data_IF_635635910033
#
_entry.id   IF_635635910033
#
_cell.length_a   1.000
_cell.length_b   1.000
_cell.length_c   1.000
_cell.angle_alpha   90.00
_cell.angle_beta   90.00
_cell.angle_gamma   90.00
#
_symmetry.space_group_name_H-M   'P 1'
#
loop_
_entity.id
_entity.type
_entity.pdbx_description
1 polymer ?
#
# COMPACT_ATOMS: atom_id res chain seq x y z
N UNK A 1 50.00 -53.97 40.93
CA UNK A 1 47.98 -53.80 41.31
C UNK A 1 47.45 -53.48 39.66
N UNK A 2 46.17 -54.40 39.52
CA UNK A 2 46.17 -54.64 37.89
C UNK A 2 45.35 -53.60 37.65
N UNK A 3 45.86 -53.47 36.21
CA UNK A 3 45.12 -52.55 34.89
C UNK A 3 44.19 -54.30 34.33
N UNK A 4 42.88 -53.53 34.69
CA UNK A 4 41.94 -53.93 33.69
C UNK A 4 40.35 -52.98 33.31
N UNK A 5 40.26 -52.55 32.33
CA UNK A 5 40.02 -53.12 30.98
C UNK A 5 38.05 -53.35 31.29
N UNK A 6 37.79 -52.99 29.94
CA UNK A 6 36.64 -52.69 29.08
C UNK A 6 35.36 -51.71 29.74
N UNK A 7 35.10 -50.87 28.67
CA UNK A 7 34.21 -51.34 27.66
C UNK A 7 32.80 -50.91 26.99
N UNK A 8 32.18 -49.63 26.89
CA UNK A 8 30.92 -49.78 26.93
C UNK A 8 29.53 -51.04 26.46
N UNK A 9 28.65 -51.02 27.27
CA UNK A 9 27.35 -51.03 26.36
C UNK A 9 26.37 -50.17 27.22
N UNK A 10 25.61 -49.49 26.02
CA UNK A 10 24.37 -48.78 25.78
C UNK A 10 23.17 -48.55 27.26
N UNK A 11 23.01 -47.57 27.27
CA UNK A 11 21.69 -46.94 27.39
C UNK A 11 20.96 -47.13 26.40
N UNK A 12 19.80 -48.10 26.99
CA UNK A 12 18.62 -48.31 26.38
C UNK A 12 17.78 -48.71 27.04
N UNK A 13 16.85 -47.96 27.67
CA UNK A 13 15.56 -47.88 28.74
C UNK A 13 14.39 -47.10 28.58
N UNK A 14 13.65 -47.24 27.87
CA UNK A 14 12.03 -47.03 27.41
C UNK A 14 12.20 -45.56 27.89
N UNK A 15 11.72 -44.49 27.15
CA UNK A 15 10.73 -43.91 27.26
C UNK A 15 9.29 -44.02 26.90
N UNK A 16 8.51 -44.41 27.36
CA UNK A 16 6.92 -44.53 27.07
C UNK A 16 6.21 -43.59 28.35
N UNK A 17 5.45 -43.21 27.83
CA UNK A 17 4.47 -42.18 28.27
C UNK A 17 4.46 -40.88 28.46
N UNK A 18 3.34 -40.19 27.01
CA UNK A 18 3.48 -39.33 26.50
C UNK A 18 2.68 -38.79 25.44
N UNK A 19 1.91 -39.72 24.78
CA UNK A 19 1.70 -39.39 23.41
C UNK A 19 0.35 -37.55 23.58
N UNK A 20 0.92 -36.91 23.49
CA UNK A 20 0.14 -35.71 23.44
C UNK A 20 -1.17 -35.97 22.10
N UNK A 21 -1.96 -35.38 22.94
CA UNK A 21 -3.41 -35.87 21.74
C UNK A 21 -2.96 -34.86 20.78
N UNK A 22 -2.96 -35.76 19.59
CA UNK A 22 -2.40 -34.88 18.02
C UNK A 22 -3.60 -33.36 18.43
N UNK A 23 -3.02 -32.10 17.71
CA UNK A 23 -3.83 -30.63 17.32
C UNK A 23 -4.63 -31.17 16.20
N UNK A 24 -4.95 -31.90 15.58
CA UNK A 24 -6.15 -32.86 14.85
C UNK A 24 -6.71 -32.81 15.70
N UNK A 25 -7.11 -33.65 16.53
CA UNK A 25 -8.34 -33.63 17.14
C UNK A 25 -9.32 -33.17 17.95
N UNK A 26 -8.53 -31.79 18.32
CA UNK A 26 -9.43 -30.08 18.60
C UNK A 26 -9.53 -29.64 17.81
N UNK A 27 -8.37 -29.85 16.26
CA UNK A 27 -9.52 -29.03 15.38
C UNK A 27 -10.69 -29.34 14.20
N UNK A 28 -10.80 -30.46 14.71
CA UNK A 28 -11.85 -30.95 13.75
C UNK A 28 -13.45 -30.96 14.84
N UNK A 29 -13.27 -30.60 16.15
CA UNK A 29 -14.24 -30.70 16.92
C UNK A 29 -15.03 -29.80 16.79
N UNK A 30 -15.37 -28.45 16.13
CA UNK A 30 -16.49 -27.57 15.85
C UNK A 30 -17.19 -27.40 14.39
N UNK A 31 -16.46 -28.84 13.15
CA UNK A 31 -16.85 -28.42 12.15
C UNK A 31 -18.23 -29.18 11.43
N UNK A 32 -18.76 -28.42 10.64
CA UNK A 32 -20.25 -29.47 10.23
C UNK A 32 -20.12 -30.10 8.78
N UNK A 33 -18.77 -29.77 8.31
CA UNK A 33 -18.23 -30.58 7.06
C UNK A 33 -17.89 -31.99 7.10
N UNK A 34 -18.23 -32.83 5.86
CA UNK A 34 -17.81 -34.09 6.10
C UNK A 34 -16.33 -34.26 6.24
N UNK A 35 -15.97 -35.18 6.84
CA UNK A 35 -14.64 -35.23 7.44
C UNK A 35 -13.92 -35.74 6.10
N UNK A 36 -12.65 -35.34 5.70
CA UNK A 36 -12.24 -35.99 4.53
C UNK A 36 -11.00 -36.96 5.03
N UNK A 37 -10.86 -38.03 5.01
CA UNK A 37 -9.55 -39.05 5.55
C UNK A 37 -8.97 -39.32 4.57
N UNK A 38 -7.75 -38.56 5.23
CA UNK A 38 -6.49 -38.68 4.44
C UNK A 38 -6.11 -39.98 4.62
N UNK A 39 -5.53 -40.78 3.93
CA UNK A 39 -4.82 -42.51 4.25
C UNK A 39 -3.57 -41.67 4.01
N UNK A 40 -2.45 -41.83 4.67
CA UNK A 40 -0.80 -41.65 4.36
C UNK A 40 -0.79 -42.71 3.10
N UNK A 41 -0.40 -42.64 2.37
CA UNK A 41 0.47 -43.30 1.40
C UNK A 41 1.86 -43.95 2.43
N UNK A 42 1.79 -45.03 2.04
CA UNK A 42 3.07 -45.71 2.92
C UNK A 42 4.26 -45.68 2.15
N UNK A 43 5.20 -44.90 2.75
CA UNK A 43 6.43 -44.15 2.52
C UNK A 43 7.32 -44.98 1.68
N UNK A 44 6.84 -46.19 1.67
CA UNK A 44 8.13 -47.00 0.55
C UNK A 44 7.90 -47.01 -0.77
N UNK A 45 6.65 -46.45 -1.44
CA UNK A 45 6.19 -46.44 -2.59
C UNK A 45 6.85 -45.00 -3.52
N UNK A 46 7.25 -44.12 -2.90
CA UNK A 46 7.53 -42.92 -3.17
C UNK A 46 8.69 -42.55 -4.56
N UNK A 47 9.67 -43.66 -4.40
CA UNK A 47 11.07 -43.80 -5.45
C UNK A 47 11.11 -44.58 -6.35
N UNK A 48 10.01 -44.79 -7.18
CA UNK A 48 10.04 -44.90 -8.62
C UNK A 48 8.45 -44.52 -9.71
N UNK A 49 8.98 -43.38 -10.37
CA UNK A 49 8.52 -43.35 -11.39
C UNK A 49 7.41 -42.55 -11.08
N UNK A 50 7.36 -41.32 -11.41
CA UNK A 50 6.91 -40.33 -12.34
C UNK A 50 7.60 -38.94 -11.88
N UNK A 51 7.78 -38.32 -12.84
CA UNK A 51 8.82 -36.87 -13.03
C UNK A 51 7.81 -36.25 -12.34
N UNK A 52 7.62 -35.62 -11.09
CA UNK A 52 6.71 -34.61 -10.60
C UNK A 52 5.82 -33.44 -11.56
N UNK A 53 4.88 -34.02 -11.96
CA UNK A 53 3.62 -33.03 -12.34
C UNK A 53 2.59 -32.53 -11.77
N UNK A 54 3.20 -32.12 -10.53
CA UNK A 54 2.66 -31.68 -9.67
C UNK A 54 2.62 -30.53 -9.27
N UNK A 55 1.71 -29.58 -9.80
CA UNK A 55 1.70 -27.86 -9.93
C UNK A 55 1.90 -27.71 -11.53
N UNK A 56 1.44 -28.29 -12.56
CA UNK A 56 1.27 -27.12 -13.63
C UNK A 56 0.89 -25.53 -13.10
N UNK A 57 1.34 -24.54 -12.86
CA UNK A 57 0.67 -23.68 -12.77
C UNK A 57 -0.52 -23.14 -13.60
N UNK A 58 -1.47 -23.08 -13.40
CA UNK A 58 -2.47 -22.22 -13.50
C UNK A 58 -2.30 -21.44 -15.00
N UNK A 59 -2.03 -21.34 -16.36
CA UNK A 59 -1.70 -20.60 -17.08
C UNK A 59 -2.81 -19.87 -17.66
N UNK A 60 -3.04 -18.79 -16.94
CA UNK A 60 -4.24 -18.03 -17.17
C UNK A 60 -3.92 -17.62 -18.82
N UNK A 61 -5.07 -17.14 -19.82
CA UNK A 61 -5.57 -17.04 -20.51
C UNK A 61 -5.44 -15.33 -20.98
N UNK A 62 -5.45 -14.75 -21.76
CA UNK A 62 -4.77 -13.68 -22.55
C UNK A 62 -6.11 -12.89 -21.40
N UNK A 63 -7.24 -13.28 -21.58
CA UNK A 63 -8.75 -12.39 -20.89
C UNK A 63 -9.13 -12.79 -19.48
N UNK A 64 -8.21 -13.71 -18.95
CA UNK A 64 -8.28 -14.03 -17.57
C UNK A 64 -7.35 -12.49 -16.87
N UNK A 65 -5.72 -13.08 -17.42
CA UNK A 65 -5.12 -11.82 -16.93
C UNK A 65 -5.46 -10.38 -17.00
N UNK A 66 -6.41 -9.94 -18.25
CA UNK A 66 -6.62 -8.80 -18.27
C UNK A 66 -8.13 -8.68 -17.00
N UNK A 67 -8.94 -9.28 -17.48
CA UNK A 67 -9.68 -9.77 -16.01
C UNK A 67 -8.93 -8.86 -14.11
N UNK A 68 -8.40 -9.73 -14.47
CA UNK A 68 -7.24 -9.91 -12.77
C UNK A 68 -7.03 -8.51 -12.79
N UNK A 69 -5.97 -7.82 -14.11
CA UNK A 69 -5.40 -6.80 -13.54
C UNK A 69 -6.18 -5.42 -13.73
N UNK A 70 -7.36 -5.41 -14.34
CA UNK A 70 -8.72 -4.88 -13.93
C UNK A 70 -9.13 -5.09 -13.06
N UNK A 71 -9.34 -5.73 -12.29
CA UNK A 71 -10.17 -5.89 -11.22
C UNK A 71 -9.36 -5.40 -9.85
N UNK A 72 -7.06 -5.86 -9.85
CA UNK A 72 -6.79 -4.71 -9.18
C UNK A 72 -6.44 -3.72 -9.12
N UNK A 73 -7.03 -3.19 -10.67
CA UNK A 73 -7.06 -1.65 -11.01
C UNK A 73 -7.97 -0.94 -10.24
N UNK A 74 -9.50 -1.47 -10.49
CA UNK A 74 -10.40 -1.01 -9.28
C UNK A 74 -10.30 -1.12 -8.06
N UNK A 75 -9.59 -1.75 -7.75
CA UNK A 75 -9.74 -2.29 -6.41
C UNK A 75 -8.80 -1.15 -5.64
N UNK A 76 -7.20 -1.05 -6.59
CA UNK A 76 -6.79 0.54 -5.85
C UNK A 76 -7.39 1.79 -6.34
N UNK A 77 -8.22 1.87 -7.41
CA UNK A 77 -8.94 2.99 -7.60
C UNK A 77 -10.27 3.30 -6.31
N UNK A 78 -10.59 2.21 -5.86
CA UNK A 78 -11.43 2.34 -4.88
C UNK A 78 -11.11 2.81 -3.10
N UNK A 79 -9.73 1.76 -3.26
CA UNK A 79 -8.84 2.51 -2.24
C UNK A 79 -8.34 3.73 -2.25
N UNK A 80 -7.53 4.57 -3.66
CA UNK A 80 -7.74 5.96 -3.58
C UNK A 80 -8.94 6.82 -3.18
N UNK A 81 -10.29 6.52 -3.65
CA UNK A 81 -11.24 7.23 -3.61
C UNK A 81 -11.30 7.39 -2.01
N UNK A 82 -11.30 6.20 -1.12
CA UNK A 82 -11.19 6.20 0.42
C UNK A 82 -10.34 7.01 1.02
N UNK A 83 -8.75 6.95 0.30
CA UNK A 83 -7.93 8.05 0.65
C UNK A 83 -8.44 9.33 0.57
N UNK A 84 -9.08 9.86 -0.29
CA UNK A 84 -10.00 10.84 -0.36
C UNK A 84 -10.63 11.73 0.68
N UNK A 85 -11.78 10.65 1.19
CA UNK A 85 -12.76 10.41 2.17
C UNK A 85 -11.97 11.11 3.50
N UNK A 86 -10.62 10.58 3.84
CA UNK A 86 -9.72 10.58 5.20
C UNK A 86 -9.27 11.87 4.90
N UNK A 87 -8.59 11.91 3.49
CA UNK A 87 -7.57 13.30 3.71
C UNK A 87 -8.37 14.93 3.74
N UNK A 88 -9.97 14.38 3.10
CA UNK A 88 -10.40 15.60 2.46
C UNK A 88 -12.32 15.31 2.77
N UNK A 89 -12.31 15.39 4.30
CA UNK A 89 -13.78 14.67 4.81
C UNK A 89 -14.75 15.43 4.05
N UNK A 90 -15.69 14.59 3.57
CA UNK A 90 -16.75 15.10 2.77
C UNK A 90 -16.37 15.11 1.20
N UNK A 91 -15.34 14.95 0.58
CA UNK A 91 -14.63 15.42 -0.87
C UNK A 91 -16.05 15.16 -1.94
N UNK A 92 -16.50 13.64 -1.34
CA UNK A 92 -17.24 13.18 -2.71
C UNK A 92 -18.85 13.40 -2.08
N UNK A 93 -19.17 13.85 -1.12
CA UNK A 93 -20.71 14.26 -0.70
C UNK A 93 -21.44 13.20 -1.17
N UNK A 94 -22.29 13.13 -1.78
CA UNK A 94 -23.46 12.18 -2.41
C UNK A 94 -22.96 11.22 -3.64
N UNK A 95 -21.67 11.13 -3.83
CA UNK A 95 -21.60 10.67 -5.22
C UNK A 95 -21.56 9.01 -5.11
N UNK A 96 -22.06 8.39 -5.77
CA UNK A 96 -21.84 7.11 -5.88
C UNK A 96 -20.55 6.45 -6.39
N UNK A 97 -20.96 5.23 -5.93
CA UNK A 97 -19.16 4.47 -6.46
C UNK A 97 -18.68 4.79 -8.00
N UNK A 98 -19.55 4.44 -8.93
CA UNK A 98 -19.60 4.78 -10.21
C UNK A 98 -18.80 5.31 -11.13
N UNK A 99 -19.69 7.16 -10.29
CA UNK A 99 -18.44 8.11 -9.98
C UNK A 99 -16.89 8.45 -9.43
N UNK A 100 -17.22 7.98 -8.41
CA UNK A 100 -15.80 7.85 -7.75
C UNK A 100 -14.83 7.26 -8.91
N UNK A 101 -14.45 5.73 -8.80
CA UNK A 101 -13.98 5.35 -10.00
C UNK A 101 -13.60 5.88 -11.30
N UNK A 102 -14.62 6.21 -12.06
CA UNK A 102 -14.49 7.22 -12.82
C UNK A 102 -13.77 8.50 -12.78
N UNK A 103 -13.96 9.04 -11.88
CA UNK A 103 -12.97 10.30 -11.35
C UNK A 103 -11.74 9.68 -11.43
N UNK A 104 -11.29 8.61 -10.08
CA UNK A 104 -9.90 8.16 -10.00
C UNK A 104 -9.21 7.97 -11.63
N UNK A 105 -9.84 7.31 -12.62
CA UNK A 105 -9.55 6.81 -13.69
C UNK A 105 -8.89 7.91 -14.60
N UNK A 106 -9.83 9.24 -14.52
CA UNK A 106 -9.76 10.13 -15.22
C UNK A 106 -7.91 10.90 -14.94
N UNK A 107 -8.52 10.98 -13.39
CA UNK A 107 -7.05 11.29 -12.51
C UNK A 107 -5.55 10.65 -13.18
N UNK A 108 -6.11 9.38 -12.78
CA UNK A 108 -4.43 8.18 -13.70
C UNK A 108 -4.27 8.54 -14.71
N UNK A 109 -5.33 8.70 -15.58
CA UNK A 109 -4.99 9.30 -17.04
C UNK A 109 -3.84 10.34 -16.93
N UNK A 110 -4.20 11.52 -16.24
CA UNK A 110 -3.49 12.41 -16.18
C UNK A 110 -1.83 12.42 -15.66
N UNK A 111 -1.96 11.54 -14.42
CA UNK A 111 -0.78 11.16 -14.08
C UNK A 111 0.27 10.05 -15.10
N UNK A 112 -0.43 9.64 -15.70
CA UNK A 112 0.15 8.47 -16.89
C UNK A 112 0.36 9.39 -17.99
N UNK A 113 0.03 10.43 -18.01
CA UNK A 113 -0.16 11.77 -19.06
C UNK A 113 1.30 12.17 -19.15
N UNK A 114 1.83 12.98 -17.81
CA UNK A 114 2.91 13.34 -17.13
C UNK A 114 4.30 12.18 -16.80
N UNK A 115 3.80 11.28 -16.28
CA UNK A 115 4.96 10.54 -15.81
C UNK A 115 5.07 8.46 -16.94
N UNK A 116 3.81 8.73 -17.60
CA UNK A 116 4.00 7.28 -18.43
C UNK A 116 3.77 6.08 -17.80
N UNK A 117 3.26 5.90 -16.50
CA UNK A 117 3.27 5.06 -15.94
C UNK A 117 1.89 5.06 -15.26
N UNK A 118 1.32 4.00 -15.18
CA UNK A 118 0.22 3.54 -13.69
C UNK A 118 0.87 3.33 -12.77
N UNK A 119 1.68 3.75 -11.74
CA UNK A 119 1.99 3.40 -10.72
C UNK A 119 1.26 4.51 -9.60
N UNK A 120 0.99 3.20 -8.42
CA UNK A 120 -0.27 3.35 -6.85
C UNK A 120 0.49 4.80 -6.29
N UNK A 121 1.56 4.88 -6.69
CA UNK A 121 2.04 6.02 -5.44
C UNK A 121 2.10 6.94 -6.34
N UNK A 122 2.15 7.14 -7.67
CA UNK A 122 2.05 8.65 -8.29
C UNK A 122 0.47 8.96 -8.03
N UNK A 123 -0.53 7.90 -8.59
CA UNK A 123 -2.21 8.02 -8.52
C UNK A 123 -2.29 8.84 -7.48
N UNK A 124 -1.97 8.32 -5.90
CA UNK A 124 -2.46 8.89 -4.89
C UNK A 124 -1.74 10.46 -4.91
N UNK A 125 -0.69 10.67 -5.30
CA UNK A 125 -0.20 11.70 -5.48
C UNK A 125 -0.78 12.74 -5.80
N UNK A 126 -1.22 12.63 -7.39
CA UNK A 126 -1.98 13.08 -8.07
C UNK A 126 -3.32 13.37 -8.05
N UNK A 127 -4.27 12.19 -7.80
CA UNK A 127 -5.59 12.74 -6.97
C UNK A 127 -5.44 13.25 -5.65
N UNK A 128 -4.76 13.42 -4.75
CA UNK A 128 -4.53 14.37 -3.69
C UNK A 128 -4.38 15.84 -4.29
N UNK A 129 -3.69 16.10 -5.22
CA UNK A 129 -3.52 17.48 -5.86
C UNK A 129 -4.79 17.31 -6.53
N UNK A 130 -5.42 17.41 -7.16
CA UNK A 130 -6.79 17.20 -8.47
C UNK A 130 -7.63 17.13 -7.39
N UNK A 131 -8.20 16.92 -5.88
CA UNK A 131 -8.84 16.66 -4.84
C UNK A 131 -9.15 18.55 -4.57
N UNK A 132 -7.52 19.17 -5.13
CA UNK A 132 -7.71 20.80 -4.18
C UNK A 132 -7.87 21.40 -5.26
N UNK A 133 -7.53 21.24 -6.49
CA UNK A 133 -7.71 22.01 -7.92
C UNK A 133 -8.52 22.03 -9.06
N UNK A 134 -8.86 20.41 -8.68
CA UNK A 134 -10.02 19.65 -9.93
C UNK A 134 -8.97 19.37 -11.13
N UNK A 135 -9.43 18.02 -11.16
CA UNK A 135 -8.91 17.56 -12.48
C UNK A 135 -8.79 18.29 -14.01
N UNK A 136 -9.31 18.76 -14.42
CA UNK A 136 -9.34 20.35 -15.32
C UNK A 136 -8.13 21.26 -14.89
N UNK A 137 -7.55 21.41 -13.96
CA UNK A 137 -6.78 21.99 -13.66
C UNK A 137 -6.01 22.82 -14.95
N UNK A 138 -5.37 21.97 -16.16
CA UNK A 138 -4.82 21.85 -17.04
C UNK A 138 -5.30 23.30 -18.04
N UNK A 139 -6.43 23.54 -17.67
CA UNK A 139 -7.62 24.36 -18.59
C UNK A 139 -7.28 25.72 -18.24
N UNK A 140 -7.38 25.67 -16.72
CA UNK A 140 -7.35 27.25 -15.98
C UNK A 140 -5.90 27.77 -16.10
N UNK A 141 -5.92 29.02 -16.89
CA UNK A 141 -4.49 29.72 -16.29
C UNK A 141 -3.93 30.34 -15.46
N UNK A 142 -4.75 30.43 -14.32
CA UNK A 142 -4.28 30.72 -12.95
C UNK A 142 -3.27 29.51 -12.54
N UNK A 143 -3.73 28.53 -12.65
CA UNK A 143 -3.16 27.53 -12.00
C UNK A 143 -1.59 26.83 -13.32
N UNK A 144 -1.19 27.71 -14.23
CA UNK A 144 -0.23 27.12 -15.23
C UNK A 144 1.05 26.60 -14.83
N UNK A 145 1.33 27.33 -13.40
CA UNK A 145 2.55 27.23 -12.16
C UNK A 145 3.03 25.58 -11.97
N UNK A 146 1.27 24.75 -11.74
CA UNK A 146 1.33 23.48 -11.58
C UNK A 146 1.66 22.94 -13.22
N UNK A 147 0.84 23.13 -13.78
CA UNK A 147 1.12 22.41 -15.51
C UNK A 147 3.38 22.44 -15.53
N UNK A 148 3.71 23.39 -15.27
CA UNK A 148 4.94 23.99 -15.42
C UNK A 148 5.61 23.09 -14.49
N UNK A 149 5.33 22.80 -13.29
CA UNK A 149 6.50 21.94 -12.03
C UNK A 149 5.56 20.84 -12.47
N UNK A 150 5.14 20.51 -12.89
CA UNK A 150 4.59 18.96 -13.50
C UNK A 150 6.12 18.51 -14.43
N UNK A 151 6.08 19.49 -15.29
CA UNK A 151 7.05 19.35 -16.39
C UNK A 151 8.40 19.23 -16.07
N UNK A 152 8.36 19.83 -15.02
CA UNK A 152 10.28 19.74 -14.64
C UNK A 152 11.16 18.06 -14.25
N UNK A 153 10.07 17.22 -14.56
CA UNK A 153 10.66 15.81 -13.92
C UNK A 153 10.19 14.84 -14.66
N UNK A 154 10.55 13.67 -14.80
CA UNK A 154 9.81 12.19 -15.44
C UNK A 154 9.49 11.50 -13.87
N UNK A 155 9.75 11.70 -13.09
CA UNK A 155 9.70 11.47 -11.89
C UNK A 155 8.79 11.87 -11.40
N UNK A 156 7.38 11.41 -9.86
CA UNK A 156 6.44 12.01 -9.46
C UNK A 156 6.95 13.21 -8.27
N UNK A 157 8.09 13.60 -8.33
CA UNK A 157 9.02 14.58 -7.13
C UNK A 157 8.21 15.61 -7.07
N UNK A 158 7.79 16.23 -8.28
CA UNK A 158 7.05 17.35 -8.38
C UNK A 158 5.80 17.43 -7.49
N UNK A 159 4.99 16.81 -7.54
CA UNK A 159 3.95 16.51 -7.19
C UNK A 159 3.89 16.49 -5.25
N UNK A 160 4.37 16.15 -4.78
CA UNK A 160 4.84 16.04 -3.47
C UNK A 160 5.15 17.78 -3.09
N UNK A 161 6.09 18.49 -3.87
CA UNK A 161 6.07 19.82 -3.35
C UNK A 161 4.47 20.59 -3.93
N UNK A 162 3.86 20.38 -5.19
CA UNK A 162 2.76 21.01 -5.36
C UNK A 162 1.31 20.73 -4.26
N UNK A 163 1.68 19.50 -3.92
CA UNK A 163 0.62 19.15 -2.64
C UNK A 163 1.21 19.57 -1.82
N UNK A 164 2.00 20.06 -1.31
CA UNK A 164 2.77 20.67 -0.08
C UNK A 164 2.26 22.28 -0.07
N UNK A 165 2.49 23.15 -1.32
CA UNK A 165 2.66 24.17 -1.81
C UNK A 165 0.80 23.98 -1.45
N UNK A 166 0.03 23.51 -2.05
CA UNK A 166 -1.64 23.88 -1.74
C UNK A 166 -1.86 23.61 -0.56
N UNK A 167 -1.57 22.22 -0.20
CA UNK A 167 -2.01 22.13 1.58
C UNK A 167 -1.82 23.50 2.49
N UNK A 168 -0.61 23.86 2.91
CA UNK A 168 -0.07 25.07 3.13
C UNK A 168 -1.22 26.32 2.29
N UNK A 169 -1.09 26.79 0.89
CA UNK A 169 -1.31 28.31 1.15
C UNK A 169 -2.91 28.03 0.96
N UNK A 170 -3.55 27.00 0.37
CA UNK A 170 -4.80 26.87 -0.31
C UNK A 170 -5.59 26.34 0.87
N UNK A 171 -5.04 25.38 1.25
CA UNK A 171 -6.04 24.62 2.51
C UNK A 171 -5.75 25.24 3.57
N UNK A 172 -4.82 26.05 3.92
CA UNK A 172 -4.54 27.16 5.07
C UNK A 172 -4.04 25.69 6.22
N UNK A 173 -3.47 24.80 5.83
CA UNK A 173 -3.13 23.72 6.76
C UNK A 173 -1.53 23.82 7.32
N UNK A 174 -1.42 23.63 8.35
CA UNK A 174 0.10 23.96 9.30
C UNK A 174 1.15 22.89 9.15
N UNK A 175 0.36 21.74 8.90
CA UNK A 175 0.86 20.14 8.82
C UNK A 175 0.66 19.21 7.94
N UNK A 176 1.37 18.69 6.89
CA UNK A 176 1.87 17.77 6.13
C UNK A 176 0.62 16.46 6.31
N UNK A 177 0.57 15.09 5.14
CA UNK A 177 -0.79 14.83 5.56
C UNK A 177 -0.28 13.84 6.39
N UNK A 178 1.84 13.43 6.26
CA UNK A 178 1.88 12.67 7.96
C UNK A 178 1.78 13.38 9.16
N UNK A 179 1.22 14.38 9.48
CA UNK A 179 1.27 15.36 10.66
C UNK A 179 2.27 15.80 11.04
N UNK A 180 3.50 16.08 10.04
CA UNK A 180 4.76 17.49 10.32
C UNK A 180 4.57 18.87 9.90
N UNK A 181 5.10 19.68 10.67
CA UNK A 181 4.45 21.12 10.77
C UNK A 181 5.45 21.25 9.37
N UNK A 182 4.60 21.94 8.77
CA UNK A 182 5.60 23.07 7.63
C UNK A 182 5.89 23.83 8.21
N UNK A 183 7.14 24.20 7.84
CA UNK A 183 8.49 24.88 8.13
C UNK A 183 9.21 24.71 7.31
N UNK A 184 10.29 25.92 7.15
CA UNK A 184 11.27 26.34 6.07
C UNK A 184 12.25 25.24 5.59
N UNK A 185 12.22 24.43 6.28
CA UNK A 185 13.15 23.17 5.89
C UNK A 185 11.98 22.43 5.51
N UNK A 186 10.88 21.91 5.72
CA UNK A 186 9.98 20.94 4.79
C UNK A 186 9.62 21.26 3.55
N UNK A 187 9.66 22.63 3.16
CA UNK A 187 9.16 23.24 2.22
C UNK A 187 10.77 24.17 1.47
N UNK A 188 11.48 23.92 1.76
CA UNK A 188 12.57 24.24 1.16
C UNK A 188 12.64 23.91 -0.79
N UNK A 189 11.95 23.26 -1.22
CA UNK A 189 12.26 23.03 -2.90
C UNK A 189 10.77 23.41 -3.30
N UNK A 190 9.44 23.71 -2.40
CA UNK A 190 8.53 24.07 -2.82
C UNK A 190 7.91 25.28 -3.89
N UNK A 191 8.80 26.38 -3.36
CA UNK A 191 8.82 27.44 -4.11
C UNK A 191 9.62 27.49 -5.29
N UNK A 192 9.98 26.40 -6.04
CA UNK A 192 10.66 26.41 -7.09
C UNK A 192 10.06 26.16 -8.44
N UNK A 193 9.88 27.25 -8.98
CA UNK A 193 8.78 27.59 -9.97
C UNK A 193 7.35 27.61 -9.77
N UNK A 194 6.78 27.94 -8.17
CA UNK A 194 5.56 28.05 -8.06
C UNK A 194 5.76 29.32 -7.37
N UNK A 195 4.39 29.93 -6.79
CA UNK A 195 4.18 31.25 -6.63
C UNK A 195 4.63 31.22 -4.97
N UNK A 196 4.84 32.56 -4.94
CA UNK A 196 5.30 32.62 -3.19
C UNK A 196 4.19 32.57 -2.03
N UNK A 197 4.73 32.14 -1.15
CA UNK A 197 3.51 31.59 -0.21
C UNK A 197 3.35 33.27 0.60
N UNK A 198 2.44 33.24 0.95
CA UNK A 198 1.39 34.44 1.70
C UNK A 198 1.11 34.65 2.65
N UNK A 199 1.85 33.58 3.14
CA UNK A 199 1.15 33.08 4.79
C UNK A 199 2.68 32.86 5.28
N UNK A 200 2.88 33.44 6.64
CA UNK A 200 3.96 33.27 7.73
C UNK A 200 4.85 31.53 7.62
N UNK A 201 5.61 31.22 7.29
CA UNK A 201 6.22 29.73 7.33
C UNK A 201 7.21 29.93 8.74
N UNK A 202 6.86 29.39 9.44
CA UNK A 202 7.23 28.91 10.73
C UNK A 202 9.28 28.66 10.49
N UNK A 203 10.03 29.27 11.01
CA UNK A 203 11.63 28.82 10.95
C UNK A 203 12.26 27.31 11.80
N UNK A 204 12.27 26.22 11.00
CA UNK A 204 12.99 25.29 11.19
C UNK A 204 13.79 25.31 12.65
N UNK A 205 14.11 26.04 12.82
CA UNK A 205 15.38 26.05 13.98
C UNK A 205 14.66 26.98 15.31
N UNK A 206 13.83 27.72 15.25
CA UNK A 206 13.30 28.35 16.48
C UNK A 206 11.81 28.48 16.41
N UNK A 207 11.06 27.56 15.58
CA UNK A 207 9.38 27.77 15.67
C UNK A 207 8.92 25.80 15.48
N UNK A 208 9.38 25.21 15.17
CA UNK A 208 9.19 23.89 15.10
C UNK A 208 8.64 23.24 16.10
N UNK A 209 7.61 22.58 16.03
CA UNK A 209 6.72 21.50 16.82
C UNK A 209 6.38 20.31 16.24
N UNK A 210 6.34 19.68 17.51
CA UNK A 210 6.59 18.39 17.13
C UNK A 210 5.23 17.62 16.11
N UNK A 211 5.67 16.49 15.76
CA UNK A 211 4.89 15.63 14.63
C UNK A 211 3.06 15.42 15.58
N UNK A 212 2.07 15.96 14.85
CA UNK A 212 0.93 16.00 15.20
C UNK A 212 0.32 14.75 14.52
N UNK A 213 -0.25 13.59 15.69
CA UNK A 213 -0.68 12.53 15.13
C UNK A 213 -2.21 12.72 14.94
N UNK A 214 -2.86 13.57 15.27
CA UNK A 214 -4.25 13.78 14.60
C UNK A 214 -4.35 14.23 13.21
N UNK A 215 -3.35 14.77 12.63
CA UNK A 215 -3.42 15.67 11.13
C UNK A 215 -2.64 14.48 10.72
N UNK A 216 -2.01 12.99 11.25
CA UNK A 216 -1.78 12.39 10.02
C UNK A 216 -2.80 11.54 9.75
N UNK A 217 -3.11 11.95 8.41
CA UNK A 217 -4.28 11.00 7.66
C UNK A 217 -3.34 10.27 6.73
N UNK A 218 -2.29 10.16 6.92
CA UNK A 218 -1.64 8.90 5.61
C UNK A 218 -1.36 7.62 6.80
N UNK A 219 -0.98 8.10 8.05
CA UNK A 219 -0.99 6.98 8.68
C UNK A 219 -2.58 5.77 8.99
N UNK A 220 -3.43 6.80 8.69
CA UNK A 220 -5.02 6.42 8.64
C UNK A 220 -5.22 5.70 7.77
N UNK A 221 -4.91 6.34 6.70
CA UNK A 221 -5.13 5.60 5.09
C UNK A 221 -4.55 4.36 4.83
N UNK A 222 -2.78 4.25 5.57
CA UNK A 222 -1.92 3.35 5.41
C UNK A 222 -2.60 1.82 6.13
N UNK A 223 -3.13 2.29 7.52
CA UNK A 223 -3.46 1.43 8.01
C UNK A 223 -4.80 0.74 8.46
N UNK A 224 -5.85 1.46 7.56
CA UNK A 224 -7.19 1.28 7.54
C UNK A 224 -7.61 0.90 6.00
N UNK A 225 -6.82 1.10 5.12
CA UNK A 225 -7.36 1.11 3.72
C UNK A 225 -6.56 0.22 2.60
N UNK A 226 -5.22 0.76 2.72
CA UNK A 226 -3.96 0.86 1.78
C UNK A 226 -3.76 -1.33 2.31
N UNK A 227 -4.19 -2.13 0.90
CA UNK A 227 -3.31 -3.14 0.93
C UNK A 227 -2.00 -3.16 0.53
N UNK A 228 -1.09 -4.30 0.68
CA UNK A 228 0.34 -4.12 0.47
C UNK A 228 0.80 -5.17 -1.37
N UNK A 229 -0.48 -4.89 -1.97
CA UNK A 229 -0.08 -4.79 -3.72
C UNK A 229 0.11 -3.67 -4.17
N UNK A 230 1.12 -3.45 -4.59
CA UNK A 230 1.81 -2.48 -5.54
C UNK A 230 1.69 -3.21 -7.18
N UNK A 231 0.85 -2.18 -7.92
CA UNK A 231 0.75 -2.41 -9.42
C UNK A 231 1.62 -2.18 -9.86
#
# INVERSE_FOLDING_TARGET
>A
MNLNKVAIPLFMGLFLLGCEKSFSEEFYKDRRCVEIKYECLNESQAMNNQENNMFTPMKLNKEQWDDVRRRETLQVYSEVAKMLDIYYPGFWRDRDEAFKLQWIENVDNIATKYYGKHERGTLEKMASVCAIVGSDFETNPELDFIVKKLKTSHVDIPLNDIRKYLWLEILKRDFDQSGRQYNTWSLRWTQEGMPPFTRKVPDFYTEWKENNERENVWSIYKNTVRTENDL
#
